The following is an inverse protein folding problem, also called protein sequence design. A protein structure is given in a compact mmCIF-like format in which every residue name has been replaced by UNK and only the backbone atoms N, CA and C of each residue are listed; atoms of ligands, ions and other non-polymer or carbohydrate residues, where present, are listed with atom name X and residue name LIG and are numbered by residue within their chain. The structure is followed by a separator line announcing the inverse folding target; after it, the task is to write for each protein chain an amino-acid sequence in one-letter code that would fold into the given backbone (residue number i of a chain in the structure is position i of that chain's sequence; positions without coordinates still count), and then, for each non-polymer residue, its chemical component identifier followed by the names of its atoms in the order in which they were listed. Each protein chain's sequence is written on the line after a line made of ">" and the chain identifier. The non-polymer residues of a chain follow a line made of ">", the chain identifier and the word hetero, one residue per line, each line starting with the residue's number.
data_IF_918293577241
#
_entry.id   IF_918293577241
#
_cell.length_a   1.000
_cell.length_b   1.000
_cell.length_c   1.000
_cell.angle_alpha   90.00
_cell.angle_beta   90.00
_cell.angle_gamma   90.00
#
_symmetry.space_group_name_H-M   'P 1'
#
loop_
_entity.id
_entity.type
_entity.pdbx_description
1 polymer ?
#
# COMPACT_ATOMS: atom_id res chain seq x y z
N UNK A 1 -1.81 0.67 -12.01
CA UNK A 1 -2.71 0.57 -11.27
C UNK A 1 -2.49 1.82 -10.10
N UNK A 2 -3.31 3.09 -10.19
CA UNK A 2 -3.31 3.84 -8.76
C UNK A 2 -4.23 3.32 -7.78
N UNK A 3 -4.04 2.87 -6.71
CA UNK A 3 -3.92 2.95 -5.14
C UNK A 3 -4.06 4.39 -4.83
N UNK A 4 -4.70 4.69 -3.89
CA UNK A 4 -5.17 6.43 -3.69
C UNK A 4 -5.53 6.18 -2.12
N UNK A 5 -5.03 6.48 -1.19
CA UNK A 5 -5.02 6.61 0.63
C UNK A 5 -5.31 5.79 0.85
N UNK A 6 -4.41 4.27 0.89
CA UNK A 6 -4.82 2.96 0.73
C UNK A 6 -5.20 2.88 2.75
N UNK A 7 -5.18 3.88 3.54
CA UNK A 7 -6.01 3.83 5.05
C UNK A 7 -7.22 3.99 5.38
N UNK A 8 -8.25 4.43 4.21
CA UNK A 8 -9.64 4.94 4.17
C UNK A 8 -10.37 3.19 3.64
N UNK A 9 -9.78 2.14 2.89
CA UNK A 9 -10.01 1.38 2.59
C UNK A 9 -11.00 0.61 3.79
N UNK A 10 -12.44 0.10 3.86
CA UNK A 10 -13.03 -0.61 4.16
C UNK A 10 -12.20 -1.90 4.31
N UNK A 11 -12.38 -3.22 5.16
CA UNK A 11 -12.35 -4.19 5.42
C UNK A 11 -12.43 -4.87 4.33
N UNK A 12 -13.63 -5.40 3.74
CA UNK A 12 -13.97 -5.89 2.29
C UNK A 12 -13.49 -5.14 1.30
N UNK A 13 -12.82 -3.90 0.75
CA UNK A 13 -12.21 -3.79 0.16
C UNK A 13 -10.50 -3.83 -0.11
N UNK A 14 -10.36 -3.79 1.48
CA UNK A 14 -8.78 -4.01 1.83
C UNK A 14 -8.34 -5.52 1.24
N UNK A 15 -9.35 -6.25 1.54
CA UNK A 15 -9.01 -8.07 1.30
C UNK A 15 -8.73 -8.09 -0.26
N UNK A 16 -10.37 -7.24 -1.41
CA UNK A 16 -10.01 -7.33 -2.60
C UNK A 16 -8.91 -6.57 -3.29
N UNK A 17 -8.27 -5.50 -2.50
CA UNK A 17 -6.98 -5.03 -2.87
C UNK A 17 -6.03 -5.62 -2.89
N UNK A 18 -5.50 -6.29 -1.81
CA UNK A 18 -4.40 -7.65 -0.96
C UNK A 18 -4.83 -8.46 -2.28
N UNK A 19 -5.54 -9.04 -2.93
CA UNK A 19 -5.35 -9.98 -4.13
C UNK A 19 -5.16 -9.50 -5.07
N UNK A 20 -5.74 -8.33 -5.55
CA UNK A 20 -5.02 -7.78 -6.41
C UNK A 20 -4.49 -7.36 -6.90
N UNK A 21 -3.05 -6.51 -5.33
CA UNK A 21 -1.97 -6.64 -5.64
C UNK A 21 -1.09 -7.98 -5.53
N UNK A 22 -1.38 -9.18 -5.27
CA UNK A 22 -0.80 -10.29 -5.21
C UNK A 22 -0.57 -10.72 -6.76
N UNK A 23 -1.84 -10.19 -7.58
CA UNK A 23 -2.13 -10.58 -8.75
C UNK A 23 -1.72 -9.95 -9.79
N UNK A 24 -1.17 -8.49 -9.36
CA UNK A 24 -0.54 -7.55 -10.55
C UNK A 24 0.65 -7.66 -10.37
N UNK A 25 1.49 -7.93 -8.75
CA UNK A 25 3.05 -7.85 -8.61
C UNK A 25 3.70 -9.04 -9.67
N UNK A 26 4.58 -8.39 -9.97
CA UNK A 26 5.64 -8.97 -11.19
C UNK A 26 4.87 -8.66 -12.75
N UNK A 27 3.48 -8.45 -12.94
CA UNK A 27 2.73 -8.47 -14.22
C UNK A 27 2.47 -7.13 -14.92
N UNK A 28 2.65 -6.20 -14.20
CA UNK A 28 1.65 -5.14 -14.29
C UNK A 28 2.46 -3.67 -12.99
N UNK A 29 2.77 -2.58 -13.68
CA UNK A 29 3.11 -1.41 -12.67
C UNK A 29 2.08 -0.95 -11.58
N UNK A 30 1.86 -0.39 -10.15
CA UNK A 30 1.59 -0.08 -9.22
C UNK A 30 2.08 0.97 -8.73
N UNK A 31 1.17 1.60 -8.57
CA UNK A 31 1.62 3.06 -7.59
C UNK A 31 0.38 3.18 -6.60
N UNK A 32 1.09 3.50 -5.45
CA UNK A 32 0.21 3.18 -4.21
C UNK A 32 0.63 4.64 -3.44
N UNK A 33 -0.39 5.16 -2.60
CA UNK A 33 -0.35 6.32 -2.15
C UNK A 33 -0.68 6.00 -0.50
N UNK A 34 -0.15 5.98 0.51
CA UNK A 34 -0.90 6.39 1.96
C UNK A 34 -0.19 6.82 2.96
N UNK A 35 -0.65 7.26 3.66
CA UNK A 35 0.01 8.02 4.57
C UNK A 35 0.24 7.24 5.50
N UNK A 36 0.16 5.73 5.69
CA UNK A 36 0.52 4.90 6.94
C UNK A 36 2.24 4.51 6.72
N UNK A 37 2.89 4.27 7.69
CA UNK A 37 4.26 3.95 7.31
C UNK A 37 4.06 1.90 7.23
N UNK A 38 5.01 1.06 6.66
CA UNK A 38 5.20 0.20 6.26
C UNK A 38 4.67 -0.24 7.48
N UNK A 39 5.29 -0.01 8.53
CA UNK A 39 4.80 -1.07 9.96
C UNK A 39 3.35 -1.15 10.17
N UNK A 40 2.48 0.01 9.76
CA UNK A 40 1.16 0.39 9.93
C UNK A 40 0.34 -0.40 8.98
N UNK A 41 0.77 -1.05 7.98
CA UNK A 41 -0.15 -1.72 6.63
C UNK A 41 -0.75 -2.84 7.44
N UNK A 42 -0.74 -3.81 8.33
CA UNK A 42 -1.28 -4.81 8.83
C UNK A 42 -2.68 -4.35 9.79
N UNK A 43 -2.78 -3.02 9.68
CA UNK A 43 -4.04 -2.34 10.21
C UNK A 43 -4.81 -2.59 9.54
N UNK A 44 -4.66 -2.14 8.06
CA UNK A 44 -5.52 -1.81 6.74
C UNK A 44 -5.58 -3.67 6.19
N UNK A 45 -4.83 -4.43 6.41
CA UNK A 45 -5.11 -5.98 6.19
C UNK A 45 -5.44 -6.62 6.84
N UNK A 46 -5.38 -6.40 8.26
CA UNK A 46 -5.54 -7.47 9.50
C UNK A 46 -4.79 -9.13 9.06
N UNK A 47 -3.85 -8.98 8.95
CA UNK A 47 -3.15 -10.37 8.76
C UNK A 47 -1.88 -9.94 8.62
N UNK A 48 -0.79 -10.08 9.72
CA UNK A 48 0.24 -9.74 9.99
C UNK A 48 1.51 -10.33 9.00
N UNK A 49 1.45 -12.01 9.14
CA UNK A 49 2.04 -12.92 7.86
C UNK A 49 1.85 -12.21 6.61
N UNK A 50 0.25 -12.04 6.36
CA UNK A 50 0.35 -11.92 4.66
C UNK A 50 0.36 -10.63 4.38
N UNK A 51 0.25 -9.59 5.14
CA UNK A 51 1.12 -8.33 5.22
C UNK A 51 2.33 -7.83 4.89
N UNK A 52 3.30 -8.50 5.61
CA UNK A 52 4.79 -8.80 5.71
C UNK A 52 5.53 -9.27 4.29
N UNK A 53 4.84 -10.67 4.13
CA UNK A 53 4.84 -11.03 2.77
C UNK A 53 4.50 -10.17 1.20
N UNK A 54 3.38 -9.33 1.51
CA UNK A 54 3.10 -8.63 0.62
C UNK A 54 4.39 -7.05 0.30
N UNK A 55 4.74 -6.95 1.44
CA UNK A 55 5.69 -5.93 1.66
C UNK A 55 7.01 -6.23 1.04
N UNK A 56 7.48 -7.44 1.98
CA UNK A 56 8.60 -7.98 1.37
C UNK A 56 8.70 -8.27 -0.23
N UNK A 57 7.87 -8.69 -1.03
CA UNK A 57 7.46 -8.27 -2.29
C UNK A 57 7.28 -7.13 -2.88
N UNK A 58 7.10 -6.35 -2.53
CA UNK A 58 6.36 -4.77 -2.96
C UNK A 58 7.83 -4.10 -3.24
N UNK A 59 8.57 -4.22 -1.52
CA UNK A 59 9.73 -3.21 -1.58
C UNK A 59 11.26 -4.12 -2.46
N UNK A 60 11.30 -5.23 -2.99
CA UNK A 60 12.34 -5.81 -3.83
C UNK A 60 11.60 -4.87 -5.09
N UNK A 61 10.98 -4.92 -5.71
CA UNK A 61 10.61 -3.75 -6.55
C UNK A 61 9.93 -2.94 -6.93
N UNK A 62 10.40 -2.26 -5.86
CA UNK A 62 10.03 -0.76 -5.83
C UNK A 62 10.47 0.38 -5.76
N UNK A 63 10.24 1.82 -6.04
CA UNK A 63 11.05 2.97 -5.51
C UNK A 63 10.03 3.20 -4.80
N UNK A 64 10.72 3.44 -3.41
CA UNK A 64 9.77 4.70 -2.39
C UNK A 64 10.35 5.33 -2.72
N UNK A 65 9.19 6.80 -2.54
CA UNK A 65 9.28 7.95 -2.52
C UNK A 65 8.91 8.60 -1.02
N UNK A 66 9.70 8.58 -0.40
CA UNK A 66 9.19 9.39 1.29
C UNK A 66 8.79 10.46 1.00
N UNK A 67 7.23 10.90 1.07
CA UNK A 67 6.88 12.61 0.86
C UNK A 67 7.34 13.29 2.41
N UNK A 68 8.58 13.46 2.86
CA UNK A 68 8.68 14.51 4.04
C UNK A 68 8.68 15.80 3.43
N UNK A 69 7.17 16.06 3.23
CA UNK A 69 6.96 17.77 2.94
C UNK A 69 5.64 18.13 3.98
N UNK A 70 5.88 19.12 4.62
CA UNK A 70 4.80 20.26 5.26
C UNK A 70 4.09 20.14 4.20
N UNK A 71 2.88 19.33 4.15
CA UNK A 71 1.21 20.30 3.95
C UNK A 71 1.34 21.13 3.21
N UNK A 72 1.85 20.85 1.73
CA UNK A 72 1.26 22.07 0.84
C UNK A 72 -0.02 22.61 0.77
N UNK A 73 -0.64 23.04 1.75
CA UNK A 73 -1.99 23.51 1.92
C UNK A 73 -1.93 25.02 1.85
N UNK A 74 -1.54 25.39 0.59
CA UNK A 74 -1.69 26.97 -0.11
C UNK A 74 -3.25 27.28 0.63
N UNK A 75 -3.33 28.12 1.81
CA UNK A 75 -4.73 28.59 1.70
C UNK A 75 -4.41 30.26 1.01
#
# INVERSE_FOLDING_TARGET
>A
MIVDELEFLSLSRAELTFQVFVDWFERRSLLITSHLQFSEWDQVFQGERRTVTLLDRLTHQCQIYEMASESHRFW
#
